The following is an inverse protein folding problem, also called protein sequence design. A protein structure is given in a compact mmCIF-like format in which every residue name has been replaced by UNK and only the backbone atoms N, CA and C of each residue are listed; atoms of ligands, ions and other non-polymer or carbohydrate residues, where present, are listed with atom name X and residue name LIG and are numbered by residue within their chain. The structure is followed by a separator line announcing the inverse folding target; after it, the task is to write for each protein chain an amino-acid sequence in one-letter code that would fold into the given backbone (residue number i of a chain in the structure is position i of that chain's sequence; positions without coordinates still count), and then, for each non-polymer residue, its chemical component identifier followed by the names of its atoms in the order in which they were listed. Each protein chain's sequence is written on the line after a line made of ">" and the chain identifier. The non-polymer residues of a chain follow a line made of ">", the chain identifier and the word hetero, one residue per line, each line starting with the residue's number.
data_IF_490096355017
#
_entry.id   IF_490096355017
#
_cell.length_a   1.000
_cell.length_b   1.000
_cell.length_c   1.000
_cell.angle_alpha   90.00
_cell.angle_beta   90.00
_cell.angle_gamma   90.00
#
_symmetry.space_group_name_H-M   'P 1'
#
loop_
_entity.id
_entity.type
_entity.pdbx_description
1 polymer ?
#
# COMPACT_ATOMS: atom_id res chain seq x y z
N UNK A 1 15.90 -10.14 -2.04
CA UNK A 1 14.55 -10.71 -1.25
C UNK A 1 14.22 -9.97 -1.03
N UNK A 2 12.46 -10.89 -1.94
CA UNK A 2 11.25 -9.94 -1.53
C UNK A 2 10.56 -10.64 -0.08
N UNK A 3 10.52 -9.93 0.60
CA UNK A 3 10.09 -10.00 2.13
C UNK A 3 8.45 -9.49 2.16
N UNK A 4 7.23 -9.97 2.26
CA UNK A 4 6.00 -9.29 2.00
C UNK A 4 5.33 -9.81 3.81
N UNK A 5 5.08 -9.19 4.13
CA UNK A 5 4.75 -8.71 5.63
C UNK A 5 2.93 -8.61 5.94
N UNK A 6 2.20 -9.03 6.33
CA UNK A 6 1.05 -8.43 7.07
C UNK A 6 1.21 -7.89 8.19
N UNK A 7 0.41 -6.75 9.03
CA UNK A 7 0.61 -6.39 10.22
C UNK A 7 -0.70 -5.50 10.38
N UNK A 8 -1.41 -5.66 11.14
CA UNK A 8 -3.03 -5.82 11.52
C UNK A 8 -2.77 -3.98 11.45
N UNK A 9 -4.49 -3.93 11.02
CA UNK A 9 -4.83 -2.43 11.02
C UNK A 9 -5.73 -2.00 11.75
N UNK A 10 -6.17 -3.01 12.59
CA UNK A 10 -6.63 -2.69 13.56
C UNK A 10 -8.76 -2.74 13.61
N UNK A 11 -9.02 -2.55 11.80
CA UNK A 11 -10.10 -2.06 11.72
C UNK A 11 -11.20 -3.58 11.61
N UNK A 12 -11.15 -4.56 11.30
CA UNK A 12 -11.41 -5.50 11.67
C UNK A 12 -10.42 -7.05 11.28
N UNK A 13 -11.76 -8.22 12.53
CA UNK A 13 -11.19 -9.46 12.73
C UNK A 13 -9.55 -9.76 11.14
N UNK A 14 -8.62 -9.93 10.72
CA UNK A 14 -7.74 -10.21 9.96
C UNK A 14 -7.47 -9.15 8.80
N UNK A 15 -7.85 -7.93 9.09
CA UNK A 15 -7.88 -6.38 8.28
C UNK A 15 -6.22 -6.03 8.38
N UNK A 16 -5.31 -5.93 6.98
CA UNK A 16 -4.26 -6.01 7.29
C UNK A 16 -3.33 -4.71 6.40
N UNK A 17 -2.55 -3.62 6.93
CA UNK A 17 -1.82 -2.98 6.38
C UNK A 17 -0.74 -4.29 5.49
N UNK A 18 0.33 -4.04 4.33
CA UNK A 18 1.07 -4.66 4.03
C UNK A 18 2.51 -4.26 3.50
N UNK A 19 3.43 -4.89 4.85
CA UNK A 19 5.01 -3.62 4.83
C UNK A 19 5.70 -5.41 3.55
N UNK A 20 6.34 -4.36 2.49
CA UNK A 20 6.75 -4.85 1.32
C UNK A 20 7.85 -4.77 0.87
N UNK A 21 9.33 -5.48 1.47
CA UNK A 21 10.64 -5.10 1.37
C UNK A 21 11.17 -5.93 -0.07
N UNK A 22 11.95 -5.38 -0.73
CA UNK A 22 12.54 -5.43 -2.03
C UNK A 22 13.88 -5.26 -1.78
N UNK A 23 15.00 -5.73 -2.64
CA UNK A 23 16.32 -5.34 -2.98
C UNK A 23 16.65 -3.43 -3.62
N UNK A 24 15.06 -3.54 -3.95
CA UNK A 24 14.82 -1.89 -4.88
C UNK A 24 14.63 -0.98 -3.83
N UNK A 25 13.81 -1.38 -2.72
CA UNK A 25 13.06 -0.11 -1.80
C UNK A 25 12.26 -1.19 -1.05
N UNK A 26 11.64 -0.66 -0.12
CA UNK A 26 10.58 -0.81 0.76
C UNK A 26 9.05 -0.02 0.16
N UNK A 27 8.15 -0.58 0.65
CA UNK A 27 6.72 -0.11 0.58
C UNK A 27 6.02 -0.14 1.70
N UNK A 28 5.10 0.23 1.60
CA UNK A 28 3.52 -0.04 2.44
C UNK A 28 2.50 0.38 1.86
N UNK A 29 1.32 -0.69 1.92
CA UNK A 29 0.40 -0.55 1.07
C UNK A 29 -0.65 -0.19 2.75
N UNK A 30 -1.00 0.71 2.77
CA UNK A 30 -1.67 1.21 4.45
C UNK A 30 -3.67 1.47 3.27
N UNK A 31 -4.05 0.09 3.76
CA UNK A 31 -5.77 0.15 4.33
C UNK A 31 -6.36 1.15 5.00
N UNK A 32 -7.76 1.03 4.98
CA UNK A 32 -8.30 1.27 6.21
C UNK A 32 -8.11 0.90 7.27
N UNK A 33 -7.51 1.35 8.37
CA UNK A 33 -7.07 1.19 9.73
C UNK A 33 -7.75 2.34 10.66
N UNK A 34 -7.61 1.73 11.77
CA UNK A 34 -8.02 2.65 13.46
C UNK A 34 -7.31 2.46 14.10
N UNK A 35 -7.38 3.19 15.06
CA UNK A 35 -5.73 3.43 16.33
C UNK A 35 -6.38 2.57 17.84
N UNK A 36 -8.02 2.67 17.32
CA UNK A 36 -8.81 1.94 18.40
C UNK A 36 -9.36 0.91 18.13
N UNK A 37 -9.26 -0.58 18.33
CA UNK A 37 -10.53 -1.47 18.67
C UNK A 37 -11.14 -2.22 19.62
N UNK A 38 -12.16 -2.55 19.67
CA UNK A 38 -12.96 -3.55 20.70
C UNK A 38 -12.38 -4.94 20.62
N UNK A 39 -12.39 -5.38 19.47
CA UNK A 39 -12.45 -7.10 18.85
C UNK A 39 -11.31 -6.96 17.98
N UNK A 40 -10.75 -6.76 17.47
CA UNK A 40 -9.80 -7.01 16.60
C UNK A 40 -8.25 -6.72 16.97
N UNK A 41 -7.28 -7.42 16.56
CA UNK A 41 -5.82 -6.79 17.17
C UNK A 41 -5.79 -5.55 16.89
N UNK A 42 -4.55 -4.76 17.58
CA UNK A 42 -4.90 -3.56 17.35
C UNK A 42 -4.04 -2.72 16.61
N UNK A 43 -3.49 -2.04 15.95
CA UNK A 43 -2.81 -1.37 14.33
C UNK A 43 -1.60 -1.41 14.73
N UNK A 44 -0.75 -2.07 14.34
CA UNK A 44 0.41 -2.06 14.43
C UNK A 44 1.50 -1.45 13.55
N UNK A 45 1.36 0.17 13.92
CA UNK A 45 1.72 1.00 12.82
C UNK A 45 3.28 1.70 13.15
N UNK A 46 3.61 1.45 14.57
CA UNK A 46 4.89 1.43 14.60
C UNK A 46 5.70 0.40 13.98
N UNK A 47 5.33 -0.73 13.31
CA UNK A 47 6.26 -1.72 12.74
C UNK A 47 6.22 -1.52 11.17
N UNK A 48 5.45 -0.52 10.54
CA UNK A 48 5.24 0.08 9.16
C UNK A 48 6.55 1.49 9.03
N UNK A 49 7.12 1.53 9.92
CA UNK A 49 8.04 3.34 10.25
C UNK A 49 9.25 2.54 9.00
N UNK A 50 9.88 4.03 8.62
CA UNK A 50 11.27 3.56 7.65
C UNK A 50 11.15 2.99 6.80
N UNK A 51 9.91 2.80 6.20
CA UNK A 51 9.83 2.81 4.77
C UNK A 51 10.10 3.50 3.42
N UNK A 52 10.45 3.30 2.25
CA UNK A 52 10.75 4.32 1.10
C UNK A 52 9.55 5.12 1.05
N UNK A 53 8.64 3.81 0.67
CA UNK A 53 7.26 4.62 0.18
C UNK A 53 5.55 3.93 1.01
N UNK A 54 5.02 4.73 1.04
CA UNK A 54 3.56 4.68 1.34
C UNK A 54 2.69 4.93 0.44
N UNK A 55 1.75 3.72 0.31
CA UNK A 55 0.71 3.89 -0.42
C UNK A 55 -0.56 4.08 0.68
N UNK A 56 -1.08 5.09 0.47
CA UNK A 56 -2.56 5.55 1.09
C UNK A 56 -4.08 5.16 0.40
N UNK A 57 -4.38 4.00 1.23
CA UNK A 57 -5.38 3.70 0.44
C UNK A 57 -6.80 3.36 1.14
N UNK A 58 -6.84 4.76 1.88
CA UNK A 58 -8.37 4.84 2.95
C UNK A 58 -8.67 5.78 2.50
N UNK A 59 -10.46 5.39 2.26
CA UNK A 59 -11.21 6.77 1.58
C UNK A 59 -12.03 6.81 2.39
N UNK A 60 -12.37 6.39 3.72
CA UNK A 60 -13.38 6.61 4.50
C UNK A 60 -13.90 8.05 4.90
N UNK A 61 -12.67 9.24 4.62
CA UNK A 61 -12.76 10.32 4.72
C UNK A 61 -13.79 11.03 3.78
N UNK A 62 -14.00 10.17 2.40
CA UNK A 62 -14.63 10.69 1.55
C UNK A 62 -15.99 10.66 1.99
N UNK A 63 -16.84 10.33 2.83
CA UNK A 63 -18.31 10.12 2.89
C UNK A 63 -18.30 11.56 3.68
N UNK A 64 -17.62 12.24 4.30
CA UNK A 64 -18.00 13.59 4.96
C UNK A 64 -18.06 14.52 3.90
N UNK A 65 -17.57 14.80 2.39
CA UNK A 65 -17.85 15.88 1.48
C UNK A 65 -18.89 15.63 1.38
N UNK A 66 -20.10 14.93 1.03
CA UNK A 66 -21.18 14.91 0.21
C UNK A 66 -21.78 15.99 1.45
N UNK A 67 -22.44 16.29 2.29
CA UNK A 67 -22.50 17.33 3.43
C UNK A 67 -22.27 18.86 3.74
N UNK A 68 -20.86 19.17 3.51
CA UNK A 68 -20.44 19.91 3.75
C UNK A 68 -19.89 20.85 2.87
N UNK A 69 -20.51 21.85 1.98
CA UNK A 69 -20.20 22.91 1.33
C UNK A 69 -19.63 24.37 2.47
N UNK A 70 -19.70 24.21 3.35
CA UNK A 70 -20.18 25.60 4.49
C UNK A 70 -18.73 25.21 4.89
N UNK A 71 -18.56 24.27 5.79
CA UNK A 71 -16.79 24.36 6.83
C UNK A 71 -15.90 24.17 5.82
N UNK A 72 -15.23 25.11 5.36
CA UNK A 72 -13.61 25.07 5.31
C UNK A 72 -12.76 25.55 5.97
N UNK A 73 -12.41 24.09 6.89
CA UNK A 73 -11.80 24.47 7.87
C UNK A 73 -10.60 24.64 8.10
N UNK A 74 -10.06 26.05 7.86
CA UNK A 74 -9.26 26.32 7.57
C UNK A 74 -8.49 25.95 9.21
N UNK A 75 -7.22 25.27 9.00
CA UNK A 75 -5.95 24.85 10.00
C UNK A 75 -5.79 26.04 10.42
N UNK A 76 -6.52 26.38 11.49
CA UNK A 76 -5.77 27.43 12.34
C UNK A 76 -4.72 26.99 13.09
N UNK A 77 -3.34 28.07 13.17
CA UNK A 77 -2.04 27.39 13.83
C UNK A 77 -2.18 27.55 15.14
N UNK A 78 -2.26 26.50 15.77
CA UNK A 78 -2.21 26.19 17.15
C UNK A 78 -0.91 25.67 17.26
N UNK A 79 -0.05 26.36 18.31
CA UNK A 79 1.26 26.12 19.20
C UNK A 79 1.40 24.82 19.61
N UNK A 80 2.74 24.55 19.25
CA UNK A 80 3.74 23.16 19.54
C UNK A 80 3.85 23.57 21.43
N UNK A 81 2.95 23.30 21.93
CA UNK A 81 3.07 22.39 23.45
C UNK A 81 1.54 21.84 23.77
N UNK A 82 1.80 20.97 23.66
CA UNK A 82 0.96 19.51 24.71
C UNK A 82 1.43 18.04 24.05
N UNK A 83 2.06 17.24 24.76
CA UNK A 83 2.06 15.83 24.43
C UNK A 83 1.36 14.79 24.58
N UNK A 84 0.06 15.18 24.11
CA UNK A 84 -0.88 14.17 24.39
C UNK A 84 -0.91 13.15 23.12
N UNK A 85 -0.73 11.62 23.05
CA UNK A 85 -0.41 10.90 22.04
C UNK A 85 -1.55 11.00 20.70
N UNK A 86 -0.90 11.79 19.62
CA UNK A 86 -2.60 11.86 18.83
C UNK A 86 -2.57 11.10 17.77
N UNK A 87 -1.93 10.09 17.90
CA UNK A 87 -2.10 8.65 17.59
C UNK A 87 -3.00 7.67 18.52
N UNK A 88 -3.16 7.98 19.57
CA UNK A 88 -4.08 7.16 20.54
C UNK A 88 -5.16 7.05 20.11
N UNK A 89 -5.71 5.32 20.56
CA UNK A 89 -7.13 4.53 19.78
C UNK A 89 -8.21 5.10 20.68
N UNK A 90 -8.11 5.99 22.47
CA UNK A 90 -9.08 5.83 23.36
C UNK A 90 -10.59 6.68 22.88
N UNK A 91 -10.02 7.76 22.51
CA UNK A 91 -11.12 8.95 21.86
C UNK A 91 -12.04 8.12 20.85
N UNK A 92 -11.17 7.30 20.10
CA UNK A 92 -12.13 6.94 19.15
C UNK A 92 -12.55 5.44 19.94
N UNK A 93 -12.53 4.82 20.96
CA UNK A 93 -12.99 3.92 21.40
C UNK A 93 -14.04 4.20 22.44
N UNK A 94 -14.11 5.70 22.85
CA UNK A 94 -14.94 5.89 23.71
C UNK A 94 -16.38 6.91 22.80
N UNK A 95 -15.94 7.41 21.84
CA UNK A 95 -16.69 8.21 20.86
C UNK A 95 -17.74 6.77 20.12
N UNK A 96 -17.29 5.78 19.78
CA UNK A 96 -17.51 4.82 18.99
C UNK A 96 -18.82 4.23 20.35
N UNK A 97 -18.72 3.79 21.69
CA UNK A 97 -19.23 3.47 22.66
C UNK A 97 -20.40 3.97 23.13
N UNK A 98 -20.11 5.30 22.79
CA UNK A 98 -21.29 6.23 23.08
C UNK A 98 -22.47 6.16 21.90
N UNK A 99 -21.98 6.46 20.50
CA UNK A 99 -22.85 5.82 19.34
C UNK A 99 -23.58 4.51 19.35
N UNK A 100 -22.49 3.48 20.08
CA UNK A 100 -23.53 2.16 20.08
C UNK A 100 -24.64 2.30 21.25
N UNK A 101 -24.12 3.06 22.04
CA UNK A 101 -24.86 3.23 23.29
C UNK A 101 -26.75 4.10 22.82
N UNK A 102 -25.97 4.87 22.15
CA UNK A 102 -27.42 5.67 21.31
C UNK A 102 -28.12 4.88 20.28
N UNK A 103 -27.89 3.89 19.67
CA UNK A 103 -28.26 2.99 18.72
C UNK A 103 -28.81 2.05 19.47
N UNK A 104 -28.72 1.67 20.90
CA UNK A 104 -28.60 0.45 21.37
C UNK A 104 -30.16 1.17 22.31
N UNK A 105 -30.54 2.56 22.82
CA UNK A 105 -31.09 3.05 23.03
C UNK A 105 -32.62 3.66 21.99
N UNK A 106 -32.38 3.70 21.08
CA UNK A 106 -33.45 3.61 19.59
C UNK A 106 -33.72 2.24 19.62
N UNK A 107 -32.95 1.06 19.40
CA UNK A 107 -33.58 0.00 19.04
C UNK A 107 -34.27 -0.58 20.04
N UNK A 108 -34.53 -0.60 21.88
CA UNK A 108 -35.13 -0.57 23.00
C UNK A 108 -36.19 -0.08 22.72
N UNK A 109 -36.30 1.12 22.57
CA UNK A 109 -37.19 1.95 22.35
C UNK A 109 -38.10 1.68 20.92
N UNK A 110 -38.22 1.36 19.74
CA UNK A 110 -38.80 0.67 18.58
C UNK A 110 -39.39 -0.56 19.11
N UNK A 111 -38.57 -1.66 19.80
CA UNK A 111 -39.23 -3.01 20.29
C UNK A 111 -40.15 -2.70 21.05
N UNK A 112 -39.80 -1.95 22.54
CA UNK A 112 -41.12 -1.27 23.44
C UNK A 112 -42.03 -0.84 22.95
N UNK A 113 -41.97 -0.55 21.95
CA UNK A 113 -43.44 0.33 20.95
C UNK A 113 -44.00 -0.67 20.28
N UNK A 114 -43.11 -1.87 19.98
CA UNK A 114 -43.64 -3.28 19.59
C UNK A 114 -43.48 -3.14 17.59
N UNK A 115 -42.45 -2.46 17.49
CA UNK A 115 -41.78 -2.42 16.11
C UNK A 115 -40.84 -3.59 16.20
N UNK A 116 -40.29 -4.31 14.54
CA UNK A 116 -39.21 -4.52 14.41
C UNK A 116 -37.92 -4.13 14.14
N UNK A 117 -36.65 -4.48 14.16
CA UNK A 117 -35.78 -3.48 13.70
C UNK A 117 -34.99 -4.27 12.52
N UNK A 118 -34.69 -3.39 11.97
CA UNK A 118 -33.77 -4.70 10.35
C UNK A 118 -32.80 -3.49 10.33
N UNK A 119 -31.17 -4.36 10.93
CA UNK A 119 -30.12 -3.79 10.52
C UNK A 119 -29.07 -4.52 9.59
N UNK A 120 -29.46 -4.24 8.48
CA UNK A 120 -28.65 -4.24 6.95
C UNK A 120 -27.16 -3.81 6.93
N UNK A 121 -26.27 -5.49 7.86
CA UNK A 121 -25.04 -4.72 8.18
C UNK A 121 -24.38 -6.27 7.82
N UNK A 122 -23.09 -6.14 6.44
CA UNK A 122 -22.21 -7.47 6.76
C UNK A 122 -20.89 -6.91 7.85
N UNK A 123 -20.89 -6.28 8.55
CA UNK A 123 -19.68 -6.09 9.00
C UNK A 123 -19.89 -6.39 10.54
N UNK A 124 -19.16 -7.53 10.98
CA UNK A 124 -19.08 -8.28 11.88
C UNK A 124 -18.70 -7.36 13.17
N UNK A 125 -17.41 -6.66 12.45
CA UNK A 125 -17.04 -5.52 13.55
C UNK A 125 -17.68 -4.58 14.06
N UNK A 126 -18.56 -4.18 13.64
CA UNK A 126 -19.58 -3.74 13.92
C UNK A 126 -21.01 -3.87 14.62
N UNK A 127 -21.54 -5.20 14.12
CA UNK A 127 -22.74 -6.03 14.84
C UNK A 127 -22.02 -6.66 15.96
N UNK A 128 -20.85 -6.99 16.16
CA UNK A 128 -20.39 -7.88 17.26
C UNK A 128 -20.51 -6.72 18.46
N UNK A 129 -20.07 -5.81 18.39
CA UNK A 129 -20.17 -4.86 19.49
C UNK A 129 -21.34 -4.39 19.83
N UNK A 130 -22.45 -4.25 18.56
CA UNK A 130 -23.54 -3.46 18.80
C UNK A 130 -24.45 -4.77 19.18
N UNK A 131 -24.39 -6.06 18.76
CA UNK A 131 -25.14 -7.05 19.72
C UNK A 131 -24.41 -7.22 21.27
N UNK A 132 -23.47 -7.24 22.11
CA UNK A 132 -23.40 -7.11 23.06
C UNK A 132 -23.82 -5.94 24.07
N UNK A 133 -23.95 -4.57 23.35
CA UNK A 133 -24.47 -3.58 23.81
C UNK A 133 -26.25 -3.57 23.83
N UNK A 134 -26.64 -4.19 22.73
CA UNK A 134 -28.14 -4.61 23.17
C UNK A 134 -28.44 -5.57 24.37
N UNK A 135 -27.78 -7.26 24.13
CA UNK A 135 -27.84 -8.31 25.11
C UNK A 135 -27.79 -7.62 26.67
N UNK A 136 -27.14 -7.12 26.54
CA UNK A 136 -26.86 -5.91 28.31
C UNK A 136 -27.41 -5.40 28.27
N UNK A 137 -28.33 -4.45 27.56
CA UNK A 137 -29.19 -3.37 28.16
C UNK A 137 -30.56 -4.52 28.23
N UNK A 138 -30.70 -5.66 27.23
CA UNK A 138 -31.76 -6.55 27.54
C UNK A 138 -31.70 -7.27 28.65
N UNK A 139 -30.74 -7.52 29.28
CA UNK A 139 -30.56 -8.34 30.34
C UNK A 139 -30.81 -7.44 31.61
N UNK A 140 -30.80 -5.78 31.70
CA UNK A 140 -30.82 -4.93 32.49
C UNK A 140 -32.67 -4.49 32.59
N UNK A 141 -32.83 -4.45 31.49
CA UNK A 141 -34.28 -4.54 31.33
C UNK A 141 -35.40 -5.80 31.18
N UNK A 142 -34.84 -6.89 31.30
CA UNK A 142 -35.41 -7.95 31.84
C UNK A 142 -36.34 -8.11 30.10
N UNK A 143 -35.74 -7.94 29.09
CA UNK A 143 -36.44 -8.12 27.80
C UNK A 143 -36.42 -9.23 26.81
N UNK A 144 -36.76 -10.08 26.40
CA UNK A 144 -37.12 -11.15 25.64
C UNK A 144 -37.24 -11.17 24.22
N UNK A 145 -36.75 -10.15 24.11
CA UNK A 145 -36.99 -9.72 22.43
C UNK A 145 -35.92 -11.01 21.46
N UNK A 146 -36.68 -11.50 20.68
CA UNK A 146 -35.70 -12.63 19.77
C UNK A 146 -34.89 -12.06 18.78
N UNK A 147 -33.61 -12.50 18.22
CA UNK A 147 -32.71 -11.35 17.50
C UNK A 147 -31.75 -12.71 16.38
N UNK A 148 -32.62 -12.78 15.37
CA UNK A 148 -32.36 -13.65 13.71
C UNK A 148 -31.44 -13.08 13.49
N UNK A 149 -29.95 -13.25 12.97
CA UNK A 149 -29.03 -13.45 11.99
C UNK A 149 -28.93 -13.94 10.71
N UNK A 150 -29.50 -13.35 9.81
CA UNK A 150 -30.12 -14.39 8.52
C UNK A 150 -29.01 -13.93 7.54
N UNK A 151 -27.73 -14.66 7.26
CA UNK A 151 -26.35 -14.95 6.24
C UNK A 151 -26.34 -16.48 6.63
N UNK A 152 -26.18 -16.90 4.62
CA UNK A 152 -25.38 -17.61 4.38
C UNK A 152 -24.17 -18.98 5.46
N UNK A 153 -23.52 -17.16 5.63
CA UNK A 153 -22.18 -17.60 5.90
C UNK A 153 -21.95 -17.04 7.85
N UNK A 154 -22.50 -16.69 7.86
CA UNK A 154 -22.83 -16.10 9.26
C UNK A 154 -22.81 -17.12 10.19
N UNK A 155 -22.91 -18.05 10.14
CA UNK A 155 -22.37 -19.92 11.36
C UNK A 155 -21.11 -19.93 11.12
N UNK A 156 -20.05 -19.96 9.81
CA UNK A 156 -18.97 -20.36 9.95
C UNK A 156 -18.09 -18.82 10.35
N UNK A 157 -18.62 -17.73 9.50
CA UNK A 157 -17.88 -16.24 10.50
C UNK A 157 -17.70 -16.78 11.77
N UNK A 158 -19.03 -16.75 12.34
CA UNK A 158 -19.08 -16.97 14.12
C UNK A 158 -17.79 -18.25 14.48
N UNK A 159 -17.77 -19.16 14.35
CA UNK A 159 -16.96 -20.31 13.95
C UNK A 159 -15.33 -19.87 13.99
N UNK A 160 -15.24 -18.97 12.88
CA UNK A 160 -13.90 -18.53 12.52
C UNK A 160 -13.06 -17.40 13.69
N UNK A 161 -14.19 -16.58 14.50
CA UNK A 161 -13.82 -15.76 15.53
C UNK A 161 -13.40 -16.18 16.57
N UNK A 162 -13.79 -17.30 16.75
CA UNK A 162 -13.59 -18.47 18.06
C UNK A 162 -12.12 -19.12 17.41
N UNK A 163 -11.76 -19.83 15.95
CA UNK A 163 -10.54 -20.21 15.73
C UNK A 163 -9.35 -19.44 15.40
N UNK A 164 -9.28 -18.29 15.52
CA UNK A 164 -8.53 -17.24 15.50
C UNK A 164 -8.25 -16.11 16.29
N UNK A 165 -8.02 -16.47 17.87
CA UNK A 165 -7.93 -15.61 18.52
C UNK A 165 -6.62 -14.83 19.16
N UNK A 166 -5.63 -15.12 17.88
CA UNK A 166 -4.68 -14.42 18.06
C UNK A 166 -4.43 -13.16 16.69
N UNK A 167 -5.54 -12.79 16.51
CA UNK A 167 -6.09 -11.40 15.50
C UNK A 167 -7.09 -10.94 16.10
N UNK A 168 -7.13 -11.09 17.21
CA UNK A 168 -8.62 -10.58 18.52
C UNK A 168 -7.62 -9.33 19.12
N UNK A 169 -8.50 -8.28 20.05
CA UNK A 169 -7.49 -7.37 20.72
C UNK A 169 -7.05 -8.23 22.13
N UNK A 170 -6.32 -7.72 22.88
CA UNK A 170 -5.36 -7.79 24.01
C UNK A 170 -6.28 -8.66 24.89
N UNK A 171 -7.63 -8.15 25.12
CA UNK A 171 -8.72 -8.26 25.98
C UNK A 171 -9.30 -9.45 25.79
N UNK A 172 -9.94 -9.87 24.64
CA UNK A 172 -9.95 -10.62 24.21
C UNK A 172 -9.05 -11.99 24.07
N UNK A 173 -8.01 -12.01 23.53
CA UNK A 173 -6.94 -12.99 24.15
C UNK A 173 -7.16 -13.55 25.60
N UNK A 174 -6.66 -12.18 26.78
CA UNK A 174 -7.12 -12.54 27.93
C UNK A 174 -7.39 -13.84 28.66
N UNK A 175 -8.91 -13.12 27.90
CA UNK A 175 -10.37 -13.98 28.02
C UNK A 175 -10.05 -15.36 27.66
N UNK A 176 -9.70 -15.47 26.61
CA UNK A 176 -9.37 -17.07 26.16
C UNK A 176 -8.43 -17.78 26.78
N UNK A 177 -7.37 -17.20 27.31
CA UNK A 177 -6.27 -17.68 28.51
C UNK A 177 -7.04 -18.34 30.09
N UNK A 178 -8.09 -17.72 30.56
CA UNK A 178 -8.70 -17.53 31.84
C UNK A 178 -10.05 -18.42 31.18
N UNK A 179 -10.24 -18.97 29.79
CA UNK A 179 -11.50 -20.58 29.63
C UNK A 179 -12.69 -19.33 29.38
N UNK A 180 -12.53 -17.90 29.85
CA UNK A 180 -14.15 -17.37 29.65
C UNK A 180 -14.22 -17.40 27.71
N UNK A 181 -16.02 -17.04 27.85
CA UNK A 181 -16.28 -16.46 26.14
C UNK A 181 -15.48 -15.76 25.69
N UNK A 182 -14.92 -15.56 24.90
CA UNK A 182 -14.57 -14.95 23.95
C UNK A 182 -15.38 -13.49 23.57
N UNK A 183 -16.67 -13.82 23.25
CA UNK A 183 -17.79 -13.02 22.37
C UNK A 183 -18.56 -13.46 23.38
N UNK A 184 -19.82 -12.68 24.17
CA UNK A 184 -20.75 -12.61 25.01
C UNK A 184 -21.96 -13.49 23.95
N UNK A 185 -22.20 -12.82 22.49
CA UNK A 185 -23.21 -13.43 21.68
C UNK A 185 -22.82 -14.78 21.70
N UNK A 186 -22.09 -15.76 22.07
CA UNK A 186 -22.21 -16.71 22.08
C UNK A 186 -23.03 -17.94 22.97
N UNK A 187 -22.71 -17.25 24.11
CA UNK A 187 -23.69 -17.75 25.35
C UNK A 187 -25.01 -17.53 25.04
N UNK A 188 -25.18 -16.59 24.13
CA UNK A 188 -26.68 -15.84 23.73
C UNK A 188 -26.99 -16.89 22.54
N UNK A 189 -26.65 -17.51 21.79
CA UNK A 189 -26.66 -18.11 20.40
C UNK A 189 -27.17 -19.63 21.68
N UNK A 190 -26.36 -19.86 22.69
CA UNK A 190 -26.90 -21.02 23.43
C UNK A 190 -28.04 -21.19 24.07
N UNK A 191 -28.72 -19.69 24.94
CA UNK A 191 -29.66 -19.52 25.39
C UNK A 191 -30.88 -19.30 24.31
N UNK A 192 -30.13 -19.47 23.45
CA UNK A 192 -31.57 -19.05 21.79
C UNK A 192 -31.89 -17.79 22.28
N UNK A 193 -31.51 -17.13 22.51
CA UNK A 193 -32.03 -15.47 22.38
C UNK A 193 -31.28 -14.88 21.10
N UNK A 194 -30.47 -15.30 20.30
CA UNK A 194 -29.60 -15.27 19.29
C UNK A 194 -30.15 -16.38 18.72
N UNK A 195 -30.51 -16.58 17.45
CA UNK A 195 -30.52 -17.25 16.31
C UNK A 195 -30.05 -17.15 15.18
N UNK A 196 -29.06 -18.25 14.46
CA UNK A 196 -28.57 -17.80 13.33
C UNK A 196 -29.23 -18.61 11.95
N UNK A 197 -29.70 -18.12 11.04
CA UNK A 197 -30.21 -18.72 10.02
C UNK A 197 -29.36 -18.38 8.55
N UNK A 198 -29.08 -19.16 7.30
CA UNK A 198 -28.85 -18.85 6.49
C UNK A 198 -30.00 -18.73 5.53
N UNK A 199 -30.64 -18.70 5.65
CA UNK A 199 -32.38 -18.16 4.73
C UNK A 199 -33.49 -17.81 5.63
N UNK A 200 -34.15 -16.68 4.90
CA UNK A 200 -35.57 -15.86 5.76
C UNK A 200 -36.52 -16.66 6.04
N UNK A 201 -36.73 -17.79 4.84
CA UNK A 201 -38.05 -18.93 4.64
C UNK A 201 -37.46 -20.28 5.00
N UNK A 202 -36.45 -20.32 5.27
CA UNK A 202 -36.22 -21.90 6.33
C UNK A 202 -37.22 -22.15 7.19
N UNK A 203 -37.58 -23.19 7.08
CA UNK A 203 -38.56 -24.39 8.07
C UNK A 203 -38.23 -24.48 9.12
N UNK A 204 -37.18 -24.34 10.01
CA UNK A 204 -36.82 -24.08 11.01
C UNK A 204 -36.93 -22.81 11.28
N UNK A 205 -36.80 -21.55 10.64
CA UNK A 205 -36.19 -20.17 11.31
C UNK A 205 -38.31 -19.64 11.20
N UNK A 206 -39.16 -20.64 10.11
CA UNK A 206 -40.36 -20.09 10.19
C UNK A 206 -40.91 -20.35 11.61
N UNK A 207 -40.69 -21.62 12.04
CA UNK A 207 -41.69 -22.11 13.18
C UNK A 207 -41.25 -21.10 14.13
N UNK A 208 -40.10 -20.68 14.80
CA UNK A 208 -39.50 -19.91 15.48
C UNK A 208 -40.08 -18.30 15.60
N UNK A 209 -40.13 -17.59 14.44
CA UNK A 209 -40.38 -16.70 14.32
C UNK A 209 -41.04 -15.87 14.94
N UNK A 210 -41.04 -14.29 15.28
CA UNK A 210 -41.82 -14.23 16.53
C UNK A 210 -41.45 -12.83 16.13
N UNK A 211 -42.70 -11.82 16.31
CA UNK A 211 -42.37 -10.30 16.19
C UNK A 211 -42.96 -9.37 17.58
N UNK A 212 -42.51 -8.53 18.01
CA UNK A 212 -41.39 -7.52 17.59
C UNK A 212 -39.94 -8.38 17.34
N UNK A 213 -39.23 -8.27 16.74
CA UNK A 213 -37.82 -8.98 16.49
C UNK A 213 -36.74 -8.12 15.64
N UNK A 214 -35.47 -8.44 16.43
CA UNK A 214 -34.26 -7.73 15.69
C UNK A 214 -33.64 -8.37 14.64
N UNK A 215 -33.41 -8.20 13.33
CA UNK A 215 -32.92 -8.73 12.28
C UNK A 215 -31.83 -8.14 12.04
N UNK A 216 -30.53 -8.77 12.23
CA UNK A 216 -29.37 -8.75 11.05
C UNK A 216 -29.29 -9.72 10.10
N UNK A 217 -29.12 -8.49 9.11
CA UNK A 217 -29.05 -9.17 7.40
C UNK A 217 -27.91 -8.41 6.52
N UNK A 218 -27.23 -9.36 5.77
CA UNK A 218 -26.12 -8.67 5.09
C UNK A 218 -26.86 -7.33 4.37
N UNK A 219 -25.94 -7.05 3.46
CA UNK A 219 -25.97 -5.87 2.66
C UNK A 219 -26.74 -4.50 2.93
N UNK A 220 -25.91 -3.85 3.41
CA UNK A 220 -26.09 -2.39 3.42
C UNK A 220 -26.84 -1.40 2.32
N UNK A 221 -26.77 -2.13 0.92
CA UNK A 221 -27.53 -1.44 -0.05
C UNK A 221 -28.77 -1.39 -0.63
N UNK A 222 -29.57 -2.36 0.33
CA UNK A 222 -31.15 -2.46 0.49
C UNK A 222 -31.32 -2.91 -0.91
N UNK A 223 -30.28 -3.73 -1.87
CA UNK A 223 -30.53 -4.18 -3.45
C UNK A 223 -31.01 -6.04 -2.97
N UNK A 224 -30.35 -6.18 -2.49
CA UNK A 224 -30.35 -7.95 -2.70
C UNK A 224 -30.05 -8.85 -0.95
N UNK A 225 -30.31 -9.95 -1.19
CA UNK A 225 -30.57 -10.51 0.39
C UNK A 225 -31.90 -10.21 1.33
N UNK A 226 -32.05 -10.83 2.20
CA UNK A 226 -33.31 -10.94 3.15
C UNK A 226 -33.73 -9.57 3.41
N UNK A 227 -33.00 -8.44 3.39
CA UNK A 227 -32.82 -7.01 3.96
C UNK A 227 -33.85 -6.66 3.18
N UNK A 228 -34.31 -6.65 1.85
CA UNK A 228 -34.92 -6.31 0.90
C UNK A 228 -36.35 -6.79 1.02
N UNK A 229 -36.83 -8.31 1.72
CA UNK A 229 -38.06 -8.75 1.88
C UNK A 229 -38.52 -8.03 3.26
N UNK A 230 -37.54 -8.10 3.81
CA UNK A 230 -37.67 -8.04 5.38
C UNK A 230 -38.53 -6.62 5.28
N UNK A 231 -37.69 -5.41 4.62
CA UNK A 231 -38.03 -4.05 4.02
C UNK A 231 -39.25 -4.14 3.58
N UNK A 232 -39.71 -4.66 2.72
CA UNK A 232 -40.74 -4.56 2.41
C UNK A 232 -41.91 -5.31 3.37
N UNK A 233 -41.88 -6.04 4.18
CA UNK A 233 -42.72 -6.43 5.04
C UNK A 233 -42.92 -5.19 6.26
N UNK A 234 -42.05 -4.27 6.25
CA UNK A 234 -41.97 -3.13 7.58
C UNK A 234 -41.74 -1.81 7.58
N UNK A 235 -41.57 -1.22 6.06
CA UNK A 235 -41.61 -0.08 5.73
C UNK A 235 -43.13 0.14 5.82
N UNK A 236 -44.21 -0.37 5.89
CA UNK A 236 -45.35 0.99 6.51
C UNK A 236 -45.91 0.83 7.84
N UNK A 237 -44.86 -0.06 8.45
CA UNK A 237 -45.05 0.50 9.99
C UNK A 237 -43.93 1.28 10.60
N UNK A 238 -44.62 2.09 11.38
CA UNK A 238 -44.22 3.58 11.95
C UNK A 238 -43.17 3.25 13.09
N UNK A 239 -43.61 1.85 13.55
CA UNK A 239 -43.20 1.73 14.60
C UNK A 239 -41.86 0.97 14.73
N UNK A 240 -41.69 -0.20 13.79
CA UNK A 240 -40.29 -0.68 13.23
C UNK A 240 -39.15 0.77 13.12
N UNK A 241 -37.99 -0.02 12.97
CA UNK A 241 -36.57 0.93 12.84
C UNK A 241 -35.92 0.45 11.72
N UNK A 242 -35.59 0.96 11.11
CA UNK A 242 -34.51 0.47 10.09
C UNK A 242 -32.94 0.63 10.63
N UNK A 243 -31.68 0.57 10.87
CA UNK A 243 -30.61 1.10 10.91
C UNK A 243 -29.63 1.17 9.70
N UNK A 244 -29.73 2.32 9.13
CA UNK A 244 -28.76 2.86 7.98
C UNK A 244 -27.09 3.12 8.28
N UNK A 245 -25.85 2.54 7.69
CA UNK A 245 -24.60 3.25 7.24
C UNK A 245 -24.78 4.27 6.92
N UNK A 246 -24.11 5.25 7.23
CA UNK A 246 -24.15 6.77 6.70
C UNK A 246 -23.69 6.57 5.16
N UNK A 247 -22.79 5.71 4.72
CA UNK A 247 -21.97 5.32 3.45
C UNK A 247 -22.88 5.26 2.23
N UNK A 248 -23.93 4.78 2.91
CA UNK A 248 -25.80 4.42 2.04
C UNK A 248 -26.12 6.14 1.61
N UNK A 249 -26.49 6.42 0.56
CA UNK A 249 -27.19 7.48 0.01
C UNK A 249 -28.32 6.89 0.18
N UNK A 250 -29.45 7.05 1.66
CA UNK A 250 -30.70 6.71 2.18
C UNK A 250 -31.70 7.23 1.03
N UNK A 251 -31.46 8.32 0.57
CA UNK A 251 -32.68 8.59 -0.51
C UNK A 251 -32.67 7.71 -1.66
N UNK A 252 -31.76 7.39 -1.95
CA UNK A 252 -32.00 6.75 -3.24
C UNK A 252 -31.68 4.90 -2.73
N UNK A 253 -31.52 5.30 -1.60
CA UNK A 253 -31.28 3.25 -1.31
C UNK A 253 -33.13 3.03 -1.13
N UNK A 254 -33.69 3.87 -0.57
CA UNK A 254 -34.84 3.73 -0.11
C UNK A 254 -36.02 4.52 -0.97
N UNK A 255 -36.12 4.77 -1.84
CA UNK A 255 -37.14 5.14 -3.59
C UNK A 255 -37.88 3.96 -3.57
N UNK A 256 -37.67 2.74 -3.63
CA UNK A 256 -38.33 1.23 -4.19
C UNK A 256 -39.20 0.98 -2.82
N UNK A 257 -39.09 1.43 -1.65
CA UNK A 257 -39.96 1.56 -1.08
C UNK A 257 -40.85 2.72 0.00
N UNK A 258 -40.97 3.41 -0.54
CA UNK A 258 -41.89 4.75 -0.50
C UNK A 258 -43.55 4.37 -1.14
N UNK A 259 -44.47 4.82 -0.15
CA UNK A 259 -44.29 5.33 1.11
C UNK A 259 -43.60 4.86 1.81
N UNK A 260 -42.54 5.80 2.56
CA UNK A 260 -42.46 4.58 4.05
C UNK A 260 -42.28 5.15 5.82
N UNK A 261 -43.18 4.47 6.18
CA UNK A 261 -43.73 5.05 7.47
C UNK A 261 -42.60 4.67 8.68
N UNK A 262 -41.80 3.39 8.63
CA UNK A 262 -41.02 3.01 9.19
C UNK A 262 -39.87 4.12 9.76
N UNK A 263 -39.16 4.10 10.71
CA UNK A 263 -37.91 5.05 11.46
C UNK A 263 -36.88 4.40 10.51
N UNK A 264 -36.26 5.44 10.64
CA UNK A 264 -34.73 5.28 9.55
C UNK A 264 -33.86 6.10 10.31
N UNK A 265 -33.09 5.39 10.83
CA UNK A 265 -31.53 5.97 11.98
C UNK A 265 -30.43 5.73 10.95
N UNK A 266 -29.85 6.58 10.56
CA UNK A 266 -28.14 6.71 9.98
C UNK A 266 -27.60 7.12 10.68
N UNK A 267 -26.42 6.11 10.66
CA UNK A 267 -25.31 6.01 11.70
C UNK A 267 -24.09 5.79 11.22
N UNK A 268 -22.84 6.53 11.14
CA UNK A 268 -21.33 6.06 10.97
C UNK A 268 -20.66 5.75 12.24
N UNK A 269 -20.23 4.69 11.83
CA UNK A 269 -19.28 3.53 12.68
C UNK A 269 -17.93 3.72 12.15
N UNK A 270 -16.72 3.78 12.95
CA UNK A 270 -15.62 3.62 12.49
C UNK A 270 -14.95 2.34 11.48
N UNK A 271 -14.68 3.08 10.13
CA UNK A 271 -14.37 2.87 9.27
C UNK A 271 -12.75 3.17 8.58
N UNK A 272 -12.24 3.78 9.27
CA UNK A 272 -10.80 4.05 8.85
C UNK A 272 -9.98 5.40 9.67
N UNK A 273 -8.95 5.60 9.14
CA UNK A 273 -8.57 6.81 9.80
C UNK A 273 -8.92 7.91 9.39
N UNK A 274 -8.95 8.61 10.35
CA UNK A 274 -9.63 9.79 10.52
C UNK A 274 -8.53 10.98 9.84
N UNK A 275 -8.58 12.06 9.71
CA UNK A 275 -8.04 12.92 8.80
C UNK A 275 -7.34 13.51 9.19
N UNK A 276 -7.67 14.40 10.87
CA UNK A 276 -6.80 14.76 11.74
C UNK A 276 -5.47 13.91 12.36
N UNK A 277 -5.52 13.20 12.14
CA UNK A 277 -4.60 11.76 12.69
C UNK A 277 -3.64 10.85 11.34
N UNK A 278 -4.00 11.30 9.95
CA UNK A 278 -3.12 11.20 9.47
C UNK A 278 -1.62 11.74 8.81
N UNK A 279 -1.98 13.37 9.15
CA UNK A 279 -0.41 13.73 9.05
C UNK A 279 -0.02 13.28 10.79
N UNK A 280 -0.03 13.14 11.61
CA UNK A 280 1.11 12.53 12.89
C UNK A 280 1.34 11.46 12.41
N UNK A 281 0.50 10.24 11.75
CA UNK A 281 0.79 8.94 11.39
C UNK A 281 1.96 9.19 9.98
N UNK A 282 1.84 10.08 9.61
CA UNK A 282 2.66 9.96 8.24
C UNK A 282 4.58 10.66 8.76
N UNK A 283 3.80 11.68 9.55
CA UNK A 283 5.22 11.52 10.41
C UNK A 283 5.61 10.47 11.10
N UNK A 284 4.94 10.04 12.12
CA UNK A 284 5.43 8.66 12.80
C UNK A 284 6.18 7.21 11.76
N UNK A 285 6.12 7.08 10.82
CA UNK A 285 6.38 6.48 9.48
C UNK A 285 7.56 6.87 8.72
N UNK A 286 7.83 8.18 8.76
CA UNK A 286 8.82 9.08 8.23
C UNK A 286 9.38 8.21 7.03
N UNK A 287 8.30 8.00 6.22
CA UNK A 287 8.68 7.55 4.74
C UNK A 287 8.90 8.91 3.79
N UNK A 288 9.54 8.39 2.66
CA UNK A 288 10.33 9.43 1.64
C UNK A 288 9.01 9.91 0.93
N UNK A 289 8.25 8.81 0.54
CA UNK A 289 7.33 9.29 -0.74
C UNK A 289 6.17 8.43 -0.07
N UNK A 290 4.91 9.10 -0.19
CA UNK A 290 3.22 9.32 0.13
C UNK A 290 2.61 9.10 -1.15
N UNK A 291 1.49 8.00 -1.33
CA UNK A 291 0.90 8.29 -2.81
C UNK A 291 -0.48 8.08 -2.14
N UNK A 292 -1.58 9.54 -2.27
CA UNK A 292 -2.69 9.62 -1.57
C UNK A 292 -3.80 9.50 -3.17
N UNK A 293 -4.68 9.14 -2.79
CA UNK A 293 -5.76 8.88 -4.21
C UNK A 293 -5.93 10.09 -4.58
N UNK A 294 -6.40 10.33 -5.83
CA UNK A 294 -6.22 11.88 -6.18
C UNK A 294 -7.81 12.50 -5.78
N UNK A 295 -8.88 11.93 -5.10
CA UNK A 295 -10.15 12.32 -5.03
C UNK A 295 -9.88 13.10 -3.50
N UNK A 296 -9.06 12.32 -2.56
CA UNK A 296 -8.55 12.72 -1.71
C UNK A 296 -7.55 14.07 -1.54
N UNK A 297 -7.38 14.86 -2.56
CA UNK A 297 -6.40 15.77 -2.94
C UNK A 297 -6.54 17.17 -2.38
N UNK A 298 -8.23 17.57 -1.85
CA UNK A 298 -8.34 18.89 -1.16
C UNK A 298 -8.33 18.54 0.48
N UNK A 299 -8.33 17.37 0.71
CA UNK A 299 -8.20 17.47 2.31
C UNK A 299 -6.70 17.21 2.46
N UNK A 300 -6.02 16.90 1.68
CA UNK A 300 -4.44 16.72 2.23
C UNK A 300 -3.57 18.31 1.21
N UNK A 301 -3.79 19.46 2.11
CA UNK A 301 -3.48 20.76 1.82
C UNK A 301 -2.08 20.61 1.54
N UNK A 302 -1.14 21.04 -0.05
CA UNK A 302 -0.04 20.68 0.01
C UNK A 302 0.62 22.13 0.71
N UNK A 303 0.83 21.40 1.87
CA UNK A 303 2.60 22.21 2.65
C UNK A 303 3.36 20.80 2.30
N UNK A 304 3.92 21.12 1.42
CA UNK A 304 5.60 20.39 0.58
C UNK A 304 6.23 20.86 2.13
N UNK A 305 6.23 19.58 3.03
CA UNK A 305 7.12 19.18 3.94
C UNK A 305 8.39 18.81 4.11
N UNK A 306 8.92 19.59 4.48
CA UNK A 306 10.79 18.85 4.16
C UNK A 306 10.77 17.43 4.25
N UNK A 307 10.12 17.17 5.04
CA UNK A 307 9.66 15.67 5.32
C UNK A 307 9.22 14.46 4.42
N UNK A 308 8.52 14.60 3.36
CA UNK A 308 8.13 13.41 2.47
C UNK A 308 7.60 14.42 0.89
N UNK A 309 7.64 13.71 0.08
CA UNK A 309 6.85 14.00 -1.18
C UNK A 309 5.50 13.02 -1.26
N UNK A 310 4.53 14.48 -1.74
CA UNK A 310 3.57 13.29 -2.03
C UNK A 310 3.07 13.33 -3.53
N UNK A 311 2.33 11.86 -4.15
CA UNK A 311 2.23 12.00 -5.31
C UNK A 311 0.89 11.67 -5.13
N UNK A 312 -0.17 12.05 -6.28
CA UNK A 312 -1.56 11.22 -6.60
C UNK A 312 -1.32 10.28 -7.46
N UNK A 313 -2.93 9.30 -6.86
CA UNK A 313 -2.65 8.39 -8.21
C UNK A 313 -4.01 8.36 -8.20
N UNK A 314 -4.35 7.55 -9.53
CA UNK A 314 -5.65 7.72 -10.09
C UNK A 314 -6.31 6.35 -10.47
N UNK A 315 -7.48 5.45 -10.57
CA UNK A 315 -7.33 4.39 -11.05
C UNK A 315 -7.60 4.03 -13.02
N UNK A 316 -6.63 3.29 -12.80
CA UNK A 316 -6.17 2.87 -14.26
C UNK A 316 -4.90 3.85 -14.62
N UNK A 317 -4.21 4.35 -14.04
CA UNK A 317 -3.12 5.62 -14.62
C UNK A 317 -2.31 5.11 -14.06
N UNK A 318 -0.90 4.72 -14.53
CA UNK A 318 0.55 4.38 -14.07
C UNK A 318 1.32 6.30 -13.60
N UNK A 319 1.29 6.06 -12.37
CA UNK A 319 1.84 6.60 -11.47
C UNK A 319 3.87 6.26 -11.73
N UNK A 320 4.39 7.26 -12.26
CA UNK A 320 6.00 7.08 -12.02
C UNK A 320 6.70 7.68 -10.67
N UNK A 321 7.28 7.14 -10.19
CA UNK A 321 8.04 7.58 -8.88
C UNK A 321 9.48 7.06 -9.28
N UNK A 322 9.88 8.51 -9.21
CA UNK A 322 11.84 8.29 -9.41
C UNK A 322 12.60 7.14 -8.63
N UNK A 323 13.30 6.50 -8.96
CA UNK A 323 13.85 5.87 -8.12
C UNK A 323 14.60 5.91 -6.79
N UNK A 324 14.56 5.66 -5.98
CA UNK A 324 15.13 6.06 -4.78
C UNK A 324 16.52 5.76 -4.52
N UNK A 325 17.16 4.99 -5.58
CA UNK A 325 18.44 4.33 -5.15
C UNK A 325 18.78 4.16 -6.41
N UNK A 326 20.05 5.14 -6.55
CA UNK A 326 20.71 5.41 -7.93
C UNK A 326 21.34 3.70 -8.35
N UNK A 327 21.81 2.77 -7.69
CA UNK A 327 22.12 1.52 -7.41
C UNK A 327 22.03 0.33 -7.35
N UNK A 328 22.09 -1.21 -7.49
CA UNK A 328 21.67 -2.04 -7.28
C UNK A 328 22.91 -3.04 -6.67
N UNK A 329 22.71 -3.63 -5.74
CA UNK A 329 23.55 -4.51 -5.07
C UNK A 329 23.41 -6.29 -5.97
N UNK A 330 24.43 -6.53 -6.26
CA UNK A 330 24.98 -7.69 -7.00
C UNK A 330 25.40 -8.77 -6.47
N UNK A 331 25.66 -10.04 -6.35
CA UNK A 331 26.43 -11.06 -6.22
C UNK A 331 27.40 -11.33 -7.32
N UNK A 332 28.94 -11.36 -6.99
CA UNK A 332 29.82 -11.60 -8.33
C UNK A 332 29.69 -12.99 -7.78
N UNK A 333 29.81 -14.22 -9.48
CA UNK A 333 30.27 -14.84 -8.64
C UNK A 333 31.44 -15.54 -8.91
N UNK A 334 31.95 -16.10 -8.08
CA UNK A 334 33.73 -16.37 -8.22
C UNK A 334 34.42 -16.78 -9.29
N UNK A 335 33.97 -17.19 -9.74
CA UNK A 335 34.57 -17.85 -11.40
C UNK A 335 34.72 -16.28 -12.47
N UNK A 336 33.90 -15.87 -12.10
CA UNK A 336 33.91 -14.52 -12.85
C UNK A 336 34.71 -13.52 -12.02
N UNK A 337 34.58 -13.11 -10.42
CA UNK A 337 35.55 -12.60 -10.29
C UNK A 337 37.40 -12.46 -10.47
N UNK A 338 37.24 -13.85 -10.48
CA UNK A 338 38.81 -14.55 -11.05
C UNK A 338 39.39 -14.26 -12.54
N UNK A 339 38.48 -13.84 -13.06
CA UNK A 339 38.58 -13.09 -14.82
C UNK A 339 38.49 -11.80 -14.38
N UNK A 340 38.61 -11.22 -13.49
CA UNK A 340 38.72 -9.39 -13.44
C UNK A 340 40.34 -9.12 -13.32
N UNK A 341 40.76 -8.16 -14.35
CA UNK A 341 41.85 -8.16 -14.73
C UNK A 341 41.68 -6.21 -14.67
N UNK A 342 42.04 -5.86 -13.12
CA UNK A 342 41.67 -4.68 -12.76
C UNK A 342 43.01 -3.41 -12.94
N UNK A 343 42.85 -2.71 -14.21
CA UNK A 343 43.45 -1.55 -14.60
C UNK A 343 43.55 -0.29 -14.08
N UNK A 344 44.26 0.80 -13.44
CA UNK A 344 44.58 1.35 -12.40
C UNK A 344 44.50 2.72 -13.41
N UNK A 345 43.52 3.30 -13.14
CA UNK A 345 42.67 4.34 -13.63
C UNK A 345 43.59 5.74 -13.27
N UNK A 346 44.55 6.30 -13.85
CA UNK A 346 45.71 7.51 -13.13
C UNK A 346 44.61 8.90 -12.18
N UNK A 347 43.85 8.88 -13.01
CA UNK A 347 43.20 10.61 -13.03
C UNK A 347 41.97 10.16 -11.66
N UNK A 348 41.40 9.33 -10.93
CA UNK A 348 40.54 8.82 -10.07
C UNK A 348 41.33 8.25 -8.74
N UNK A 349 42.18 7.24 -8.86
CA UNK A 349 42.78 6.72 -7.94
C UNK A 349 41.94 4.71 -7.61
N UNK A 350 41.20 5.19 -8.57
CA UNK A 350 40.02 3.57 -8.67
C UNK A 350 40.60 2.77 -9.64
N UNK A 351 40.72 1.36 -9.89
CA UNK A 351 40.85 0.26 -10.64
C UNK A 351 39.67 0.07 -10.94
N UNK A 352 39.42 -0.11 -12.30
CA UNK A 352 38.63 -0.51 -13.28
C UNK A 352 38.85 -1.74 -13.79
N UNK A 353 38.12 -3.05 -13.97
CA UNK A 353 38.25 -4.26 -15.11
C UNK A 353 36.65 -4.31 -15.53
N UNK A 354 36.76 -4.98 -16.92
CA UNK A 354 36.00 -5.19 -17.45
C UNK A 354 34.97 -6.56 -17.10
N UNK A 355 33.64 -6.48 -17.19
CA UNK A 355 33.42 -7.93 -16.78
C UNK A 355 32.15 -8.32 -18.08
N UNK A 356 32.21 -9.24 -18.52
CA UNK A 356 30.99 -9.71 -19.11
C UNK A 356 30.26 -11.00 -18.11
N UNK A 357 28.86 -10.60 -17.88
CA UNK A 357 28.62 -11.73 -17.37
C UNK A 357 26.87 -11.67 -17.87
N UNK A 358 25.78 -12.77 -17.34
CA UNK A 358 24.60 -12.62 -17.24
C UNK A 358 24.31 -12.55 -16.04
N UNK A 359 23.49 -11.60 -15.63
CA UNK A 359 22.37 -11.21 -14.79
C UNK A 359 21.34 -12.03 -14.27
N UNK A 360 21.22 -12.24 -13.44
CA UNK A 360 20.36 -13.20 -12.94
C UNK A 360 19.66 -12.94 -11.34
N UNK A 361 18.00 -12.66 -11.47
CA UNK A 361 17.50 -12.16 -10.47
C UNK A 361 16.93 -13.87 -9.55
N UNK A 362 17.60 -14.25 -8.68
CA UNK A 362 17.23 -15.81 -7.86
C UNK A 362 16.60 -14.69 -6.27
N UNK A 363 15.63 -15.04 -6.10
CA UNK A 363 15.12 -14.88 -4.27
C UNK A 363 15.37 -13.14 -4.35
N UNK A 364 14.94 -12.45 -5.76
CA UNK A 364 14.97 -10.83 -5.27
C UNK A 364 16.23 -10.51 -5.29
N UNK A 365 17.80 -11.89 -5.45
CA UNK A 365 18.86 -11.11 -5.05
C UNK A 365 18.98 -10.80 -6.33
N UNK A 366 20.30 -9.85 -6.93
CA UNK A 366 21.26 -10.32 -7.99
C UNK A 366 22.28 -10.68 -7.99
N UNK A 367 22.63 -11.92 -8.99
CA UNK A 367 23.59 -12.86 -9.30
C UNK A 367 24.34 -12.32 -10.74
N UNK A 368 25.44 -12.29 -11.14
CA UNK A 368 26.47 -11.91 -12.19
C UNK A 368 27.17 -13.14 -11.90
N UNK A 369 26.71 -14.13 -12.97
CA UNK A 369 27.16 -15.28 -13.61
C UNK A 369 27.82 -15.35 -14.95
N UNK A 370 28.74 -16.64 -15.41
CA UNK A 370 29.36 -16.66 -16.76
C UNK A 370 28.43 -16.96 -17.57
N UNK A 371 28.25 -16.15 -18.64
CA UNK A 371 27.04 -16.08 -19.82
C UNK A 371 27.38 -17.24 -20.79
N UNK A 372 25.93 -18.04 -20.85
CA UNK A 372 25.84 -19.22 -21.22
C UNK A 372 26.57 -19.08 -22.71
N UNK A 373 27.46 -20.40 -23.24
CA UNK A 373 28.16 -20.44 -24.18
C UNK A 373 27.38 -20.60 -25.55
N UNK A 374 25.82 -20.35 -25.57
CA UNK A 374 25.06 -19.80 -26.56
C UNK A 374 24.19 -18.66 -26.89
N UNK A 375 24.92 -17.28 -26.46
CA UNK A 375 24.38 -16.10 -27.00
C UNK A 375 25.27 -15.58 -27.77
N UNK A 376 25.10 -15.75 -29.07
CA UNK A 376 25.78 -14.85 -30.50
C UNK A 376 26.63 -13.84 -29.97
N UNK A 377 27.87 -14.00 -30.20
CA UNK A 377 29.12 -12.41 -29.92
C UNK A 377 28.34 -11.66 -30.74
N UNK A 378 27.43 -10.79 -30.56
CA UNK A 378 27.10 -9.48 -30.68
C UNK A 378 28.81 -8.59 -30.21
N UNK A 379 29.98 -8.70 -30.76
CA UNK A 379 31.09 -8.23 -30.16
C UNK A 379 30.70 -6.77 -30.45
N UNK A 380 30.23 -6.28 -28.92
CA UNK A 380 29.97 -4.42 -28.81
C UNK A 380 31.58 -4.26 -28.83
N UNK A 381 31.58 -2.89 -29.81
CA UNK A 381 33.03 -1.96 -29.87
C UNK A 381 33.55 -2.39 -28.55
N UNK A 382 35.00 -2.00 -29.04
CA UNK A 382 35.55 -1.79 -27.51
C UNK A 382 35.47 -0.28 -27.32
N UNK A 383 34.65 0.28 -25.53
CA UNK A 383 35.66 1.26 -25.34
C UNK A 383 36.80 2.00 -24.60
N UNK A 384 37.20 2.63 -25.42
CA UNK A 384 38.62 3.09 -25.07
C UNK A 384 38.69 4.20 -24.16
N UNK A 385 39.30 4.60 -23.21
CA UNK A 385 39.59 5.40 -21.90
C UNK A 385 40.41 5.91 -21.87
N UNK A 386 41.05 7.22 -21.44
CA UNK A 386 41.42 7.73 -21.00
C UNK A 386 42.10 8.74 -22.15
N UNK A 387 43.41 9.61 -21.66
CA UNK A 387 43.57 10.48 -22.75
C UNK A 387 44.95 10.19 -23.39
N UNK A 388 44.98 10.43 -24.69
CA UNK A 388 46.23 9.69 -25.66
C UNK A 388 46.85 10.99 -25.63
N UNK A 389 48.71 10.36 -25.22
CA UNK A 389 49.76 11.27 -25.04
C UNK A 389 50.28 11.02 -26.34
N UNK A 390 50.48 12.35 -26.90
CA UNK A 390 50.70 12.24 -28.90
C UNK A 390 52.22 11.20 -28.51
N UNK A 391 53.20 11.63 -28.05
CA UNK A 391 54.35 10.69 -27.62
C UNK A 391 54.37 9.28 -27.70
N UNK A 392 53.87 8.73 -27.01
CA UNK A 392 53.18 7.27 -26.79
C UNK A 392 52.38 6.57 -28.27
N UNK A 393 51.30 7.63 -28.93
CA UNK A 393 50.98 7.53 -30.65
C UNK A 393 52.21 7.26 -31.42
N UNK A 394 53.18 8.30 -31.73
CA UNK A 394 54.01 8.24 -32.72
C UNK A 394 55.12 6.76 -32.49
N UNK A 395 55.60 6.94 -30.94
CA UNK A 395 56.17 5.78 -30.75
C UNK A 395 55.53 4.30 -31.30
N UNK A 396 53.67 3.58 -30.76
CA UNK A 396 53.01 3.08 -31.65
C UNK A 396 52.87 3.05 -33.11
N UNK A 397 52.88 4.11 -33.75
CA UNK A 397 52.74 4.35 -35.19
C UNK A 397 54.12 3.83 -35.64
N UNK A 398 55.21 4.21 -35.17
CA UNK A 398 56.91 3.81 -35.61
C UNK A 398 57.05 2.39 -36.04
N UNK A 399 56.57 1.63 -34.36
CA UNK A 399 56.22 0.34 -34.70
C UNK A 399 55.46 -0.30 -35.60
N UNK A 400 54.42 0.27 -36.41
CA UNK A 400 53.83 -0.17 -37.35
C UNK A 400 54.49 0.52 -38.61
N UNK A 401 55.44 0.54 -38.52
CA UNK A 401 56.32 1.06 -39.69
C UNK A 401 55.46 2.56 -40.35
N UNK A 402 54.66 3.26 -39.72
CA UNK A 402 53.92 4.77 -39.82
C UNK A 402 54.82 5.91 -39.75
N UNK A 403 55.09 6.62 -40.50
CA UNK A 403 55.85 7.66 -40.49
C UNK A 403 55.03 8.84 -40.17
N UNK A 404 55.02 8.74 -38.55
CA UNK A 404 54.25 10.33 -38.06
C UNK A 404 55.15 11.41 -37.48
N UNK A 405 53.84 12.68 -37.86
CA UNK A 405 54.84 14.03 -36.96
C UNK A 405 53.90 14.74 -36.47
N UNK A 406 53.88 14.96 -35.31
CA UNK A 406 53.24 16.53 -34.92
C UNK A 406 53.39 17.73 -35.11
N UNK A 407 51.65 17.58 -35.79
CA UNK A 407 51.54 18.75 -36.41
C UNK A 407 50.81 20.14 -34.41
N UNK A 408 51.09 20.96 -34.72
CA UNK A 408 50.22 22.36 -33.96
C UNK A 408 49.16 22.45 -35.01
N UNK A 409 47.74 22.47 -34.48
CA UNK A 409 46.75 23.06 -35.12
C UNK A 409 45.82 23.94 -33.86
N UNK A 410 45.39 24.91 -34.48
CA UNK A 410 44.78 26.29 -33.77
C UNK A 410 43.50 25.60 -33.04
N UNK A 411 42.81 24.88 -33.65
CA UNK A 411 41.59 24.50 -33.19
C UNK A 411 41.29 22.74 -32.67
N UNK A 412 42.71 21.84 -32.75
CA UNK A 412 42.65 20.75 -31.73
C UNK A 412 43.66 20.64 -30.49
N UNK A 413 43.23 20.00 -29.70
CA UNK A 413 43.99 19.70 -28.60
C UNK A 413 45.34 19.02 -29.05
N UNK A 414 45.69 18.42 -30.11
CA UNK A 414 46.77 18.12 -30.44
C UNK A 414 46.36 17.45 -32.24
N UNK A 415 47.19 17.24 -33.17
CA UNK A 415 47.23 16.70 -34.18
C UNK A 415 48.20 16.34 -34.49
N UNK A 416 48.22 14.58 -35.00
CA UNK A 416 49.51 13.77 -35.77
C UNK A 416 49.21 13.92 -37.53
N UNK A 417 50.22 14.35 -38.14
CA UNK A 417 49.98 13.88 -39.55
C UNK A 417 51.20 13.39 -39.91
N UNK A 418 50.54 12.10 -40.56
CA UNK A 418 51.08 10.66 -41.41
C UNK A 418 51.59 10.94 -42.68
N UNK A 419 52.87 11.11 -42.93
CA UNK A 419 53.40 11.19 -44.34
C UNK A 419 53.83 10.07 -45.03
N UNK A 420 53.95 8.78 -44.40
CA UNK A 420 54.02 7.44 -45.32
C UNK A 420 53.13 6.18 -44.51
N UNK A 421 53.27 5.36 -45.54
CA UNK A 421 53.02 5.23 -46.81
C UNK A 421 51.73 5.99 -47.35
N UNK A 422 51.24 6.68 -46.42
CA UNK A 422 50.05 7.09 -47.16
C UNK A 422 49.36 8.53 -46.45
N UNK A 423 49.32 9.27 -46.83
CA UNK A 423 49.03 10.89 -45.68
C UNK A 423 47.65 10.51 -45.10
N UNK A 424 47.70 10.66 -43.72
CA UNK A 424 46.65 10.68 -43.02
C UNK A 424 46.82 11.81 -41.72
N UNK A 425 45.68 12.06 -41.52
CA UNK A 425 45.63 13.08 -40.29
C UNK A 425 44.83 12.22 -39.37
N UNK A 426 45.46 12.41 -37.77
CA UNK A 426 44.59 12.10 -36.41
C UNK A 426 44.69 13.36 -36.14
N UNK A 427 43.35 13.87 -35.51
CA UNK A 427 42.86 14.93 -34.78
C UNK A 427 42.43 14.65 -33.76
N UNK A 428 42.76 15.17 -32.44
CA UNK A 428 42.39 14.84 -31.20
C UNK A 428 41.37 16.12 -30.57
N UNK A 429 40.54 16.25 -30.00
CA UNK A 429 39.59 17.16 -29.41
C UNK A 429 39.00 16.62 -28.15
N UNK A 430 39.40 17.04 -27.41
CA UNK A 430 38.74 16.22 -26.00
C UNK A 430 38.61 14.98 -25.92
N UNK A 431 37.57 14.73 -26.07
CA UNK A 431 36.85 13.09 -25.75
C UNK A 431 36.56 12.20 -27.59
N UNK A 432 37.10 13.25 -28.69
CA UNK A 432 37.10 12.75 -29.38
C UNK A 432 38.16 12.60 -30.66
N UNK A 433 38.32 11.54 -31.31
CA UNK A 433 39.38 10.98 -32.12
C UNK A 433 39.24 10.96 -33.22
N UNK A 434 39.11 11.82 -34.39
CA UNK A 434 38.86 11.89 -35.73
C UNK A 434 40.03 11.64 -36.75
N UNK A 435 39.73 10.26 -37.09
CA UNK A 435 40.81 9.81 -38.63
C UNK A 435 40.92 10.24 -39.80
N UNK A 436 41.61 10.71 -40.64
CA UNK A 436 41.01 10.99 -42.08
C UNK A 436 42.38 10.24 -42.60
N UNK A 437 41.70 8.60 -43.12
CA UNK A 437 42.63 8.59 -44.23
C UNK A 437 41.87 8.30 -45.74
N UNK A 438 42.93 8.00 -46.66
CA UNK A 438 42.15 7.68 -48.06
C UNK A 438 42.16 6.01 -48.27
N UNK A 439 43.10 5.69 -47.39
CA UNK A 439 43.56 4.50 -47.55
C UNK A 439 43.05 3.16 -46.60
N UNK A 440 41.85 2.44 -46.45
CA UNK A 440 41.68 1.50 -45.68
C UNK A 440 42.70 0.47 -44.40
N UNK A 441 43.34 0.31 -45.05
CA UNK A 441 44.22 -0.75 -44.56
C UNK A 441 45.35 0.31 -44.05
N UNK A 442 45.87 1.36 -44.23
CA UNK A 442 46.52 2.28 -43.28
C UNK A 442 45.55 2.58 -41.94
N UNK A 443 44.25 2.73 -42.44
CA UNK A 443 43.39 3.13 -41.51
C UNK A 443 43.30 2.46 -40.70
N UNK A 444 43.61 0.82 -40.74
CA UNK A 444 43.22 -0.34 -39.73
C UNK A 444 44.76 -0.13 -38.63
N UNK A 445 45.67 -0.31 -39.50
CA UNK A 445 47.46 -0.01 -38.86
C UNK A 445 47.32 0.68 -37.69
N UNK A 446 46.87 2.62 -38.20
CA UNK A 446 46.54 3.54 -36.87
C UNK A 446 45.56 2.81 -36.24
N UNK A 447 44.18 2.75 -36.63
CA UNK A 447 43.15 2.50 -35.27
C UNK A 447 43.64 1.09 -34.64
N UNK A 448 44.59 -0.12 -35.10
CA UNK A 448 45.50 -0.98 -34.31
C UNK A 448 46.51 0.05 -33.39
N UNK A 449 47.40 0.89 -33.48
CA UNK A 449 48.13 1.95 -33.01
C UNK A 449 47.83 2.39 -31.66
N UNK A 450 46.26 3.04 -31.96
CA UNK A 450 45.41 3.69 -31.13
C UNK A 450 45.38 2.56 -29.68
N UNK A 451 44.83 0.94 -30.56
CA UNK A 451 44.05 0.61 -29.70
C UNK A 451 45.90 -0.61 -28.20
N UNK A 452 46.63 0.08 -28.79
CA UNK A 452 47.78 -0.13 -27.80
C UNK A 452 48.14 1.06 -27.16
N UNK A 453 47.78 2.61 -27.25
CA UNK A 453 48.07 3.54 -26.30
C UNK A 453 46.90 3.74 -25.45
N UNK A 454 45.83 3.61 -25.96
CA UNK A 454 44.26 3.48 -25.56
C UNK A 454 43.77 2.57 -24.53
N UNK A 455 43.53 2.49 -23.51
CA UNK A 455 43.64 2.02 -22.12
C UNK A 455 41.99 1.16 -22.83
N UNK A 456 41.78 -0.09 -22.61
CA UNK A 456 40.81 -1.12 -22.95
C UNK A 456 39.82 -1.48 -22.35
N UNK A 457 38.50 -0.70 -21.69
CA UNK A 457 37.54 -1.11 -21.12
C UNK A 457 36.14 -1.82 -21.90
#
# INVERSE_FOLDING_TARGET
>A
MLVIRALSSGLEIGSCNWSIKSPKGSLVYLSSSVFGSAHAMEFDYLSLSGHDIIIFSDFSSLNSLDYDEADTCALSGESEDQSVDELSGGDELEAESDKMHFICSCIIDSVKDGGSVLIPSGRFGVVFPLLEHICNSFGRLNMKVPIYIISETAQETLALTNSIPEWLCKQCQEKLFSGEALFQHMELIKEGIVSVHPFLYSSDLLEIWKEPCIVISPHWSLRLGSAVQLLHHWHADPKSLLILEEKVHAELSLRPFKPLKMKVLQCSFLSGIQMKKVNPLFRTLQSKIVLVPQRLRSQFPIRESELYKIYYYTKNETTHISTLKEGFEAYLATDLAFQLQPTKLPEKNIAAARLKGKLLLRKGIYYLTLPDKSLNTFVKPLVHWGTVDPTCLLRALNEKEIDGSILHNENSDFCVGVKKPVEALIEIKGNKIMITCKDETVSALIHEALDSVCNRI
#
